data_IF_803959734538
#
_entry.id   IF_803959734538
#
_cell.length_a   1.000
_cell.length_b   1.000
_cell.length_c   1.000
_cell.angle_alpha   90.00
_cell.angle_beta   90.00
_cell.angle_gamma   90.00
#
_symmetry.space_group_name_H-M   'P 1'
#
loop_
_entity.id
_entity.type
_entity.pdbx_description
1 polymer ?
#
# COMPACT_ATOMS: atom_id res chain seq x y z
N UNK A 1 10.42 10.73 -7.53
CA UNK A 1 9.04 10.77 -6.72
C UNK A 1 9.98 10.17 -5.01
N UNK A 2 9.18 10.94 -4.67
CA UNK A 2 9.47 10.24 -2.91
C UNK A 2 8.95 9.04 -2.98
N UNK A 3 9.57 8.29 -1.93
CA UNK A 3 9.12 7.25 -1.77
C UNK A 3 8.23 7.07 -0.14
N UNK A 4 7.00 6.38 -0.42
CA UNK A 4 5.98 6.84 0.03
C UNK A 4 6.63 6.44 1.68
N UNK A 5 6.17 6.63 2.63
CA UNK A 5 6.32 7.03 4.47
C UNK A 5 5.82 5.79 5.01
N UNK A 6 5.94 5.02 6.05
CA UNK A 6 5.39 3.64 6.38
C UNK A 6 3.98 4.37 6.76
N UNK A 7 3.96 5.30 7.01
CA UNK A 7 1.97 5.37 7.35
C UNK A 7 1.22 6.03 6.50
N UNK A 8 1.59 6.41 5.29
CA UNK A 8 1.56 6.36 3.54
C UNK A 8 0.87 4.36 3.60
N UNK A 9 1.53 3.91 4.14
CA UNK A 9 1.01 2.92 3.48
C UNK A 9 -0.12 2.11 4.34
N UNK A 10 -0.23 2.61 5.80
CA UNK A 10 -1.05 2.36 7.16
C UNK A 10 -2.39 3.05 6.75
N UNK A 11 -2.44 4.27 6.28
CA UNK A 11 -3.64 5.38 5.62
C UNK A 11 -4.03 4.23 4.38
N UNK A 12 -3.59 4.09 3.16
CA UNK A 12 -3.93 2.95 1.92
C UNK A 12 -4.88 1.68 2.66
N UNK A 13 -3.93 1.39 3.28
CA UNK A 13 -4.41 0.02 3.67
C UNK A 13 -5.92 0.00 4.45
N UNK A 14 -6.07 0.79 5.46
CA UNK A 14 -7.26 1.19 6.39
C UNK A 14 -8.13 1.67 5.07
N UNK A 15 -7.77 2.60 4.23
CA UNK A 15 -9.29 3.31 2.71
C UNK A 15 -9.77 1.64 2.49
N UNK A 16 -8.67 1.10 1.81
CA UNK A 16 -8.89 -0.02 1.10
C UNK A 16 -10.17 -0.74 2.31
N UNK A 17 -9.36 -1.08 3.35
CA UNK A 17 -10.61 -1.75 3.98
C UNK A 17 -11.63 -1.29 4.52
N UNK A 18 -11.71 -0.28 4.77
CA UNK A 18 -12.84 0.45 5.01
C UNK A 18 -14.07 0.41 3.46
N UNK A 19 -13.08 1.12 2.83
CA UNK A 19 -14.17 0.88 1.06
C UNK A 19 -14.20 -0.62 0.73
N UNK A 20 -13.94 -1.56 0.66
CA UNK A 20 -13.56 -2.78 0.02
C UNK A 20 -13.69 -4.44 0.99
N UNK A 21 -13.45 -3.85 2.33
CA UNK A 21 -13.31 -4.87 3.36
C UNK A 21 -12.08 -5.64 3.43
N UNK A 22 -11.33 -5.67 2.54
CA UNK A 22 -10.16 -5.96 2.44
C UNK A 22 -9.06 -5.28 1.60
N UNK A 23 -7.25 -5.28 1.66
CA UNK A 23 -6.44 -4.32 1.13
C UNK A 23 -5.35 -5.63 0.93
N UNK A 24 -5.34 -5.57 -1.28
CA UNK A 24 -4.05 -6.14 -2.08
C UNK A 24 -3.22 -5.40 -2.10
N UNK A 25 -1.65 -6.32 -2.15
CA UNK A 25 -0.57 -5.24 -2.46
C UNK A 25 -0.84 -4.95 -4.10
N UNK A 26 -1.61 -5.29 -4.89
CA UNK A 26 -2.04 -4.84 -6.17
C UNK A 26 -2.47 -3.40 -5.84
N UNK A 27 -3.74 -3.39 -5.21
CA UNK A 27 -4.72 -1.87 -4.81
C UNK A 27 -3.43 -1.02 -4.19
N UNK A 28 -2.65 -1.10 -3.15
CA UNK A 28 -1.72 -0.32 -2.34
C UNK A 28 -0.61 0.19 -3.41
N UNK A 29 -0.04 -0.49 -4.21
CA UNK A 29 1.02 -0.34 -5.22
C UNK A 29 0.64 1.09 -6.46
N UNK A 30 -1.31 0.33 -6.47
CA UNK A 30 -1.54 1.51 -7.21
C UNK A 30 -2.02 2.79 -6.85
N UNK A 31 -2.76 2.66 -5.43
CA UNK A 31 -3.04 4.10 -4.26
C UNK A 31 -1.88 4.92 -4.64
N UNK A 32 -0.52 4.65 -4.06
CA UNK A 32 0.84 4.98 -3.84
C UNK A 32 1.66 5.04 -5.29
N UNK A 33 1.37 4.64 -5.96
CA UNK A 33 2.13 4.83 -7.45
C UNK A 33 3.39 4.36 -7.42
N UNK A 34 3.41 2.82 -6.66
CA UNK A 34 4.89 2.67 -6.73
C UNK A 34 4.52 1.04 -6.92
N UNK A 35 5.58 0.50 -7.60
CA UNK A 35 5.52 -1.09 -7.68
C UNK A 35 5.11 -1.61 -6.99
N UNK A 36 4.09 -3.01 -7.67
CA UNK A 36 4.00 -3.94 -6.16
C UNK A 36 5.41 -4.76 -5.52
N UNK A 37 6.46 -4.53 -6.40
CA UNK A 37 7.67 -5.40 -5.55
C UNK A 37 7.96 -4.44 -4.53
N UNK A 38 8.03 -3.03 -4.49
CA UNK A 38 8.21 -2.39 -2.83
C UNK A 38 7.11 -2.88 -1.83
N UNK A 39 6.49 -2.80 -2.37
CA UNK A 39 4.95 -2.64 -0.96
C UNK A 39 5.10 -4.61 -0.57
N UNK A 40 5.64 -5.60 -1.67
CA UNK A 40 5.96 -6.96 -0.85
C UNK A 40 7.32 -6.62 0.17
N UNK A 41 8.02 -6.23 -0.60
CA UNK A 41 9.42 -5.65 0.45
C UNK A 41 9.26 -5.23 1.50
N UNK A 42 8.26 -3.96 1.69
CA UNK A 42 7.97 -3.49 2.82
C UNK A 42 7.06 -4.53 3.63
N UNK A 43 6.18 -5.59 3.18
CA UNK A 43 5.31 -6.35 4.10
C UNK A 43 6.27 -7.75 4.90
N UNK A 44 7.50 -7.80 4.05
CA UNK A 44 8.34 -8.81 4.45
C UNK A 44 9.54 -8.17 5.55
N UNK A 45 9.75 -7.16 5.39
CA UNK A 45 11.01 -6.89 6.40
C UNK A 45 10.57 -5.97 7.67
#
# INVERSE_FOLDING_TARGET
MPTPSMEDYIEKIYSLIEKKGYARVSDIADELFVHPSSVTKWCRS
#
